data_IF_949492517676
#
_entry.id   IF_949492517676
#
_cell.length_a   1.000
_cell.length_b   1.000
_cell.length_c   1.000
_cell.angle_alpha   90.00
_cell.angle_beta   90.00
_cell.angle_gamma   90.00
#
_symmetry.space_group_name_H-M   'P 1'
#
loop_
_entity.id
_entity.type
_entity.pdbx_description
1 polymer ?
#
# COMPACT_ATOMS: atom_id res chain seq x y z
N UNK A 1 5.37 -29.85 36.73
CA UNK A 1 5.07 -28.45 36.24
C UNK A 1 3.66 -27.87 36.13
N UNK A 2 3.52 -26.98 37.06
CA UNK A 2 2.08 -26.63 37.40
C UNK A 2 1.66 -25.52 35.91
N UNK A 3 0.66 -26.32 35.64
CA UNK A 3 -0.01 -25.42 34.42
C UNK A 3 -1.12 -23.96 34.52
N UNK A 4 -0.07 -23.04 33.80
CA UNK A 4 -1.03 -21.98 34.26
C UNK A 4 -2.05 -21.66 33.19
N UNK A 5 -3.66 -21.75 33.91
CA UNK A 5 -4.60 -21.71 33.02
C UNK A 5 -4.73 -20.61 32.77
N UNK A 6 -4.14 -19.53 32.43
CA UNK A 6 -4.39 -18.50 31.51
C UNK A 6 -3.40 -18.95 30.11
N UNK A 7 -2.85 -19.57 30.01
CA UNK A 7 -2.66 -20.69 28.77
C UNK A 7 -3.33 -21.06 27.92
N UNK A 8 -4.40 -21.87 28.39
CA UNK A 8 -5.35 -23.08 28.28
C UNK A 8 -6.56 -22.35 27.33
N UNK A 9 -6.90 -22.17 26.40
CA UNK A 9 -8.45 -21.98 25.39
C UNK A 9 -9.86 -22.46 26.97
N UNK A 10 -10.83 -21.89 26.66
CA UNK A 10 -11.81 -21.40 27.60
C UNK A 10 -12.14 -23.36 27.28
N UNK A 11 -12.13 -23.79 26.12
CA UNK A 11 -13.27 -25.11 26.08
C UNK A 11 -12.03 -25.68 26.58
N UNK A 12 -10.63 -26.01 26.61
CA UNK A 12 -10.19 -26.86 27.46
C UNK A 12 -10.07 -27.04 28.91
N UNK A 13 -10.33 -25.42 29.00
CA UNK A 13 -10.55 -25.43 30.64
C UNK A 13 -12.11 -26.19 31.30
N UNK A 14 -12.65 -26.09 30.08
CA UNK A 14 -13.90 -26.51 30.80
C UNK A 14 -13.67 -27.67 30.60
N UNK A 15 -13.48 -28.48 29.49
CA UNK A 15 -13.51 -29.74 29.58
C UNK A 15 -12.11 -30.16 30.69
N UNK A 16 -11.57 -29.89 31.79
CA UNK A 16 -10.79 -30.29 32.84
C UNK A 16 -11.53 -30.10 33.81
N UNK A 17 -12.59 -29.28 34.03
CA UNK A 17 -13.34 -28.85 34.82
C UNK A 17 -14.75 -30.28 35.16
N UNK A 18 -15.02 -30.88 33.62
CA UNK A 18 -16.30 -31.83 33.84
C UNK A 18 -15.10 -33.00 34.04
N UNK A 19 -13.72 -32.79 33.31
CA UNK A 19 -13.18 -34.49 33.51
C UNK A 19 -12.96 -34.72 34.88
N UNK A 20 -12.31 -33.53 36.02
CA UNK A 20 -12.03 -33.27 36.96
C UNK A 20 -13.47 -33.95 38.04
N UNK A 21 -14.51 -32.98 37.81
CA UNK A 21 -15.79 -33.47 38.49
C UNK A 21 -16.58 -34.96 38.14
N UNK A 22 -16.36 -35.65 36.79
CA UNK A 22 -16.32 -37.09 36.88
C UNK A 22 -15.38 -38.07 37.83
N UNK A 23 -14.30 -37.78 37.97
CA UNK A 23 -13.20 -38.49 38.76
C UNK A 23 -13.64 -38.48 40.16
N UNK A 24 -14.10 -37.05 40.66
CA UNK A 24 -14.65 -37.15 41.79
C UNK A 24 -15.79 -37.77 41.71
N UNK A 25 -16.87 -37.81 41.27
CA UNK A 25 -17.51 -38.77 41.21
C UNK A 25 -17.22 -40.66 41.29
N UNK A 26 -16.64 -41.00 40.54
CA UNK A 26 -15.86 -42.00 40.87
C UNK A 26 -14.87 -41.84 42.47
N UNK A 27 -15.11 -41.26 43.07
CA UNK A 27 -14.67 -41.02 44.19
C UNK A 27 -12.60 -41.38 44.29
N UNK A 28 -12.32 -41.09 43.51
CA UNK A 28 -10.92 -40.50 43.24
C UNK A 28 -10.55 -39.76 44.47
N UNK A 29 -9.35 -39.32 44.68
CA UNK A 29 -8.65 -38.61 46.11
C UNK A 29 -8.63 -37.23 44.91
N UNK A 30 -8.79 -36.18 45.80
CA UNK A 30 -8.61 -34.80 45.66
C UNK A 30 -7.70 -34.84 44.61
N UNK A 31 -6.27 -34.77 45.72
CA UNK A 31 -4.82 -34.30 45.30
C UNK A 31 -4.67 -35.58 44.11
N UNK A 32 -5.00 -36.80 43.68
CA UNK A 32 -4.26 -36.80 42.79
C UNK A 32 -5.39 -36.23 41.79
N UNK A 33 -6.73 -35.84 41.87
CA UNK A 33 -7.54 -35.28 40.47
C UNK A 33 -6.51 -34.24 40.28
N UNK A 34 -6.07 -33.18 41.16
CA UNK A 34 -5.71 -31.97 41.14
C UNK A 34 -3.89 -32.20 40.42
N UNK A 35 -3.40 -33.30 41.00
CA UNK A 35 -2.20 -33.49 40.29
C UNK A 35 -2.60 -34.28 38.63
N UNK A 36 -3.33 -34.89 38.46
CA UNK A 36 -3.99 -35.37 36.72
C UNK A 36 -3.70 -34.16 35.88
N UNK A 37 -4.40 -33.17 36.62
CA UNK A 37 -4.53 -31.99 35.52
C UNK A 37 -3.73 -30.63 35.47
N UNK A 38 -2.34 -31.17 36.75
CA UNK A 38 -1.50 -29.61 37.08
C UNK A 38 -2.16 -28.56 37.80
N UNK A 39 -2.88 -28.74 38.67
CA UNK A 39 -3.85 -28.10 38.75
C UNK A 39 -3.78 -27.82 40.32
N UNK A 40 -4.38 -26.55 40.98
CA UNK A 40 -4.24 -26.76 42.79
C UNK A 40 -5.20 -27.39 42.64
N UNK A 41 -5.08 -27.92 44.27
CA UNK A 41 -5.91 -28.67 44.95
C UNK A 41 -7.36 -27.49 45.48
N UNK A 42 -7.16 -26.47 45.69
CA UNK A 42 -7.99 -25.98 45.90
C UNK A 42 -8.85 -25.17 44.52
N UNK A 43 -8.63 -25.03 43.32
CA UNK A 43 -9.07 -25.27 41.89
C UNK A 43 -10.22 -26.06 41.99
N UNK A 44 -9.79 -27.76 42.12
CA UNK A 44 -10.50 -28.25 42.31
C UNK A 44 -12.11 -28.09 43.22
N UNK A 45 -11.28 -28.20 44.28
CA UNK A 45 -12.08 -27.90 45.23
C UNK A 45 -12.99 -26.73 44.77
N UNK A 46 -12.80 -25.95 44.41
CA UNK A 46 -13.92 -24.89 44.06
C UNK A 46 -15.33 -25.03 42.48
N UNK A 47 -14.20 -26.42 41.76
CA UNK A 47 -15.63 -26.81 40.66
C UNK A 47 -16.13 -27.97 41.69
N UNK A 48 -15.82 -27.97 42.16
CA UNK A 48 -16.67 -29.14 43.16
C UNK A 48 -17.71 -28.65 44.13
N UNK A 49 -17.44 -27.46 44.67
CA UNK A 49 -18.42 -26.72 45.11
C UNK A 49 -19.61 -25.96 44.17
N UNK A 50 -18.91 -25.45 43.17
CA UNK A 50 -19.49 -25.18 41.72
C UNK A 50 -20.84 -25.80 41.66
N UNK A 51 -20.39 -26.95 40.96
CA UNK A 51 -20.88 -27.96 40.90
C UNK A 51 -21.86 -28.20 41.66
N UNK A 52 -21.56 -28.70 43.14
CA UNK A 52 -22.51 -28.96 44.13
C UNK A 52 -23.95 -27.80 44.31
N UNK A 53 -23.14 -26.72 43.69
CA UNK A 53 -23.82 -25.65 43.77
C UNK A 53 -25.39 -25.18 42.84
N UNK A 54 -24.67 -25.52 41.27
CA UNK A 54 -25.75 -25.15 40.15
C UNK A 54 -25.57 -26.21 39.57
N UNK A 55 -24.97 -27.74 39.59
CA UNK A 55 -24.96 -28.22 38.77
C UNK A 55 -23.41 -27.83 37.91
N UNK A 56 -24.10 -29.43 36.57
CA UNK A 56 -22.63 -28.86 35.64
C UNK A 56 -22.67 -27.82 35.03
N UNK A 57 -23.74 -26.92 34.56
CA UNK A 57 -23.90 -25.86 33.77
C UNK A 57 -22.98 -24.78 34.70
N UNK A 58 -22.84 -25.11 35.70
CA UNK A 58 -21.79 -24.14 36.69
C UNK A 58 -20.13 -23.97 35.83
N UNK A 59 -20.07 -25.14 35.44
CA UNK A 59 -18.69 -25.90 34.93
C UNK A 59 -18.32 -25.32 33.29
N UNK A 60 -19.25 -24.24 32.60
CA UNK A 60 -19.18 -23.67 31.50
C UNK A 60 -18.31 -23.01 31.38
N UNK A 61 -17.24 -22.88 30.55
CA UNK A 61 -16.58 -21.36 30.82
C UNK A 61 -17.73 -20.31 29.99
N UNK A 62 -17.89 -19.70 30.95
CA UNK A 62 -18.68 -18.21 30.66
C UNK A 62 -17.40 -16.87 29.97
N UNK A 63 -17.60 -16.66 28.71
CA UNK A 63 -16.94 -15.36 28.20
C UNK A 63 -17.13 -14.27 29.22
N UNK A 64 -15.81 -13.83 30.09
CA UNK A 64 -15.95 -13.02 30.91
C UNK A 64 -17.05 -11.45 30.46
N UNK A 65 -17.84 -11.01 31.04
CA UNK A 65 -18.60 -9.91 30.25
C UNK A 65 -17.80 -8.80 30.46
N UNK A 66 -17.56 -8.65 29.20
CA UNK A 66 -16.71 -7.53 28.74
C UNK A 66 -17.77 -6.01 29.10
N UNK A 67 -16.64 -5.07 29.63
CA UNK A 67 -17.52 -4.11 29.44
C UNK A 67 -18.15 -3.48 27.94
N UNK A 68 -19.66 -3.53 28.28
CA UNK A 68 -20.51 -3.35 27.39
C UNK A 68 -20.35 -1.84 26.53
N UNK A 69 -20.34 -2.07 25.01
CA UNK A 69 -20.39 -0.96 24.51
C UNK A 69 -21.08 0.47 24.52
N UNK A 70 -20.15 1.23 24.65
CA UNK A 70 -20.81 2.87 24.89
C UNK A 70 -21.40 3.35 23.67
N UNK A 71 -21.38 2.49 22.80
CA UNK A 71 -22.29 3.18 21.40
C UNK A 71 -23.40 1.88 21.10
N UNK A 72 -24.35 2.31 21.14
CA UNK A 72 -25.42 1.12 21.22
C UNK A 72 -25.42 0.98 19.17
N UNK A 73 -26.26 -0.42 18.81
CA UNK A 73 -26.07 -0.95 17.56
C UNK A 73 -26.57 0.72 16.14
N UNK A 74 -27.46 1.11 16.73
CA UNK A 74 -27.73 1.99 15.82
C UNK A 74 -26.61 3.30 16.05
N UNK A 75 -26.34 3.90 16.92
CA UNK A 75 -24.89 4.85 17.26
C UNK A 75 -24.15 4.56 16.17
N UNK A 76 -23.66 2.70 16.37
CA UNK A 76 -23.05 2.94 15.53
C UNK A 76 -23.44 2.70 14.03
N UNK A 77 -24.02 2.32 13.48
CA UNK A 77 -24.41 2.17 12.20
C UNK A 77 -24.62 4.06 11.63
N UNK A 78 -25.38 4.67 12.78
CA UNK A 78 -25.29 6.52 11.80
C UNK A 78 -23.76 6.69 12.24
N UNK A 79 -22.84 6.34 12.61
CA UNK A 79 -21.35 6.70 12.79
C UNK A 79 -20.56 6.18 11.52
N UNK A 80 -21.17 5.04 11.09
CA UNK A 80 -20.43 4.12 9.61
C UNK A 80 -21.09 4.98 8.73
N UNK A 81 -22.18 5.66 9.01
CA UNK A 81 -22.89 6.39 7.32
C UNK A 81 -22.28 7.99 7.55
N UNK A 82 -21.79 8.66 8.64
CA UNK A 82 -20.79 9.69 8.60
C UNK A 82 -19.62 9.66 8.49
N UNK A 83 -18.89 8.41 8.72
CA UNK A 83 -17.61 8.41 8.18
C UNK A 83 -17.72 7.70 6.57
N UNK A 84 -18.40 7.18 5.93
CA UNK A 84 -18.40 7.18 4.61
C UNK A 84 -18.44 8.46 3.57
N UNK A 85 -19.02 9.44 4.46
CA UNK A 85 -19.14 11.27 3.70
C UNK A 85 -17.36 11.45 4.14
N UNK A 86 -17.05 12.41 3.44
CA UNK A 86 -15.97 13.24 3.04
C UNK A 86 -15.84 14.26 4.74
N UNK A 87 -15.08 13.95 5.09
CA UNK A 87 -15.14 14.95 6.55
C UNK A 87 -15.66 16.52 6.20
N UNK A 88 -15.02 17.01 5.19
CA UNK A 88 -15.45 18.70 5.06
C UNK A 88 -17.23 18.42 5.22
N UNK A 89 -18.40 17.67 4.76
CA UNK A 89 -19.49 17.25 4.64
C UNK A 89 -19.85 17.57 5.78
N UNK A 90 -18.77 17.62 7.17
CA UNK A 90 -19.75 17.29 8.68
C UNK A 90 -18.78 18.74 9.15
N UNK A 91 -18.51 19.80 8.41
CA UNK A 91 -17.98 20.64 9.25
C UNK A 91 -16.09 20.83 9.64
N UNK A 92 -15.17 19.87 8.98
CA UNK A 92 -14.02 19.37 9.06
C UNK A 92 -13.01 20.11 8.02
N UNK A 93 -11.92 20.89 8.36
CA UNK A 93 -11.35 21.41 7.36
C UNK A 93 -10.80 20.54 5.91
N UNK A 94 -10.51 19.42 5.82
CA UNK A 94 -10.41 18.30 5.00
C UNK A 94 -10.67 17.26 4.89
N UNK A 95 -10.99 16.48 4.19
CA UNK A 95 -11.99 15.35 3.54
C UNK A 95 -11.27 14.14 4.67
N UNK A 96 -10.46 14.13 5.10
CA UNK A 96 -9.20 12.99 5.79
C UNK A 96 -9.97 12.51 7.69
N UNK A 97 -10.25 11.62 7.43
CA UNK A 97 -10.65 10.96 8.72
C UNK A 97 -9.41 10.49 9.88
N UNK A 98 -9.54 11.29 10.66
CA UNK A 98 -8.39 10.62 11.79
C UNK A 98 -8.73 10.90 13.47
N UNK A 99 -8.11 9.80 13.90
CA UNK A 99 -8.57 9.24 15.15
C UNK A 99 -9.11 10.60 15.84
N UNK A 100 -8.15 11.91 16.00
CA UNK A 100 -9.15 12.94 17.33
C UNK A 100 -10.13 13.54 16.18
N UNK A 101 -10.62 13.59 14.67
CA UNK A 101 -11.79 14.08 14.52
C UNK A 101 -12.88 12.80 14.64
N UNK A 102 -12.96 11.47 14.31
CA UNK A 102 -13.52 11.19 14.84
C UNK A 102 -13.87 10.42 16.10
N UNK A 103 -13.10 10.81 17.39
CA UNK A 103 -13.66 11.18 18.68
C UNK A 103 -14.06 12.60 19.14
N UNK A 104 -14.20 13.58 18.21
CA UNK A 104 -14.80 14.77 18.22
C UNK A 104 -16.13 14.41 17.62
N UNK A 105 -16.43 13.91 16.41
CA UNK A 105 -17.77 13.49 16.07
C UNK A 105 -18.40 13.12 16.68
N UNK A 106 -17.92 11.48 17.80
CA UNK A 106 -18.50 10.95 18.61
C UNK A 106 -19.12 11.73 19.55
N UNK A 107 -18.39 12.61 20.22
CA UNK A 107 -19.23 13.79 21.18
C UNK A 107 -20.12 14.85 20.98
N UNK A 108 -19.73 15.10 19.99
CA UNK A 108 -20.44 15.97 18.68
C UNK A 108 -21.77 14.95 18.67
N UNK A 109 -21.92 14.27 18.28
CA UNK A 109 -23.61 13.06 17.73
C UNK A 109 -24.11 12.63 18.82
N UNK A 110 -23.33 12.18 20.17
CA UNK A 110 -23.77 10.97 20.89
C UNK A 110 -23.16 11.31 22.58
N UNK A 111 -22.45 12.68 22.72
CA UNK A 111 -22.11 13.23 24.01
C UNK A 111 -21.36 11.68 24.85
N UNK A 112 -20.81 10.81 24.05
CA UNK A 112 -19.73 10.26 24.48
C UNK A 112 -18.46 10.32 24.20
N UNK A 113 -17.74 10.11 25.52
CA UNK A 113 -16.17 10.56 25.31
C UNK A 113 -15.55 9.27 24.89
N UNK A 114 -14.66 9.14 24.31
CA UNK A 114 -13.75 8.09 23.90
C UNK A 114 -12.31 8.39 24.69
N UNK A 115 -11.71 7.84 25.11
CA UNK A 115 -9.60 8.18 25.76
C UNK A 115 -9.29 7.88 24.55
N UNK A 116 -8.18 8.49 23.90
CA UNK A 116 -7.72 8.69 23.19
C UNK A 116 -7.12 7.23 22.54
N UNK A 117 -6.26 6.74 23.64
CA UNK A 117 -5.48 5.07 23.20
C UNK A 117 -6.47 4.43 22.79
N UNK A 118 -7.90 4.29 22.91
CA UNK A 118 -8.94 3.19 22.83
C UNK A 118 -9.35 3.71 21.17
N UNK A 119 -9.04 4.39 20.71
CA UNK A 119 -9.50 4.97 19.17
C UNK A 119 -9.12 4.26 18.11
N UNK A 120 -7.63 3.68 18.35
CA UNK A 120 -7.22 2.73 17.38
C UNK A 120 -7.96 1.54 17.47
N UNK A 121 -8.33 1.08 17.93
CA UNK A 121 -9.15 -0.71 18.51
C UNK A 121 -10.38 -0.47 17.95
N UNK A 122 -10.96 0.97 18.46
CA UNK A 122 -12.41 1.55 18.53
C UNK A 122 -12.11 1.30 16.61
N UNK A 123 -11.32 2.16 16.18
CA UNK A 123 -11.75 2.81 14.60
C UNK A 123 -11.25 0.51 13.67
N UNK A 124 -10.57 -0.04 13.99
CA UNK A 124 -10.54 -1.23 13.75
C UNK A 124 -11.71 -2.05 13.82
N UNK A 125 -12.68 -2.12 14.51
CA UNK A 125 -13.48 -2.27 14.90
C UNK A 125 -14.44 -1.86 14.18
N UNK A 126 -14.51 -0.50 13.75
CA UNK A 126 -15.30 -0.09 12.73
C UNK A 126 -15.22 -0.59 11.09
N UNK A 127 -14.07 -1.48 10.96
CA UNK A 127 -13.47 -1.86 9.93
C UNK A 127 -12.73 -0.34 9.26
N UNK A 128 -11.84 0.44 9.83
CA UNK A 128 -11.07 1.23 9.26
C UNK A 128 -9.87 1.22 9.88
N UNK A 129 -9.43 0.89 8.43
CA UNK A 129 -7.82 0.66 8.79
C UNK A 129 -6.82 2.05 8.33
N UNK A 130 -5.47 2.00 8.68
CA UNK A 130 -4.39 3.44 8.65
C UNK A 130 -3.93 2.99 6.87
N UNK A 131 -4.48 4.14 6.82
CA UNK A 131 -4.12 4.04 5.37
C UNK A 131 -3.49 5.32 5.05
N UNK A 132 -2.18 5.38 3.80
CA UNK A 132 -1.89 6.65 2.93
C UNK A 132 -2.76 6.94 2.21
N UNK A 133 -3.04 8.17 2.51
CA UNK A 133 -3.92 9.12 0.95
C UNK A 133 -3.37 9.14 0.09
N UNK A 134 -3.53 8.58 -0.83
CA UNK A 134 -3.51 9.33 -2.40
C UNK A 134 -3.28 10.96 -2.41
N UNK A 135 -2.04 11.08 -3.28
CA UNK A 135 -2.15 12.76 -3.76
C UNK A 135 -2.70 12.51 -5.09
N UNK A 136 -3.58 13.88 -4.93
CA UNK A 136 -4.11 14.16 -6.42
C UNK A 136 -4.26 15.81 -6.37
N UNK A 137 -3.69 16.36 -7.50
CA UNK A 137 -3.37 17.72 -7.84
C UNK A 137 -4.96 18.38 -7.48
N UNK A 138 -5.42 19.44 -7.02
CA UNK A 138 -6.69 19.93 -7.08
C UNK A 138 -6.91 20.66 -8.98
N UNK A 139 -5.81 20.66 -9.37
CA UNK A 139 -6.00 20.87 -11.09
C UNK A 139 -6.32 20.18 -11.83
N UNK A 140 -6.45 18.57 -11.40
CA UNK A 140 -7.18 17.25 -11.97
C UNK A 140 -8.49 18.05 -12.46
N UNK A 141 -8.50 17.28 -13.68
CA UNK A 141 -10.04 17.69 -13.98
C UNK A 141 -10.57 15.83 -13.84
N UNK A 142 -11.50 15.61 -13.12
CA UNK A 142 -11.72 14.32 -12.68
C UNK A 142 -12.68 13.88 -13.98
N UNK A 143 -13.38 14.70 -14.68
CA UNK A 143 -14.62 14.67 -15.65
C UNK A 143 -13.29 14.25 -17.31
N UNK A 144 -12.06 15.02 -17.44
CA UNK A 144 -12.05 14.28 -18.19
C UNK A 144 -10.86 13.44 -18.40
N UNK A 145 -10.35 13.24 -16.88
CA UNK A 145 -10.14 11.64 -16.58
C UNK A 145 -10.46 10.67 -17.05
N UNK A 146 -11.97 10.68 -16.36
CA UNK A 146 -13.08 9.79 -16.54
C UNK A 146 -13.30 9.11 -18.30
N UNK A 147 -13.37 10.83 -18.95
CA UNK A 147 -13.52 10.34 -20.53
C UNK A 147 -12.40 9.84 -21.36
N UNK A 148 -11.18 10.22 -20.20
CA UNK A 148 -10.13 9.29 -21.00
C UNK A 148 -9.90 8.01 -20.88
N UNK A 149 -10.32 7.35 -19.98
CA UNK A 149 -10.31 5.97 -19.23
C UNK A 149 -11.80 5.16 -19.84
N UNK A 150 -12.82 5.96 -20.42
CA UNK A 150 -13.74 5.43 -21.18
C UNK A 150 -14.55 5.64 -22.58
N UNK A 151 -13.64 6.43 -22.93
CA UNK A 151 -13.38 6.76 -24.14
C UNK A 151 -12.15 6.33 -25.21
N UNK A 152 -11.03 7.69 -24.50
CA UNK A 152 -9.83 7.46 -25.19
C UNK A 152 -9.06 6.36 -25.18
N UNK A 153 -9.02 5.95 -24.07
CA UNK A 153 -7.67 4.65 -23.91
C UNK A 153 -8.69 3.16 -24.45
N UNK A 154 -10.27 2.74 -24.36
CA UNK A 154 -10.62 2.03 -25.21
C UNK A 154 -9.78 1.89 -26.95
N UNK A 155 -10.67 3.19 -27.09
CA UNK A 155 -9.91 3.74 -28.42
C UNK A 155 -8.13 3.35 -28.89
N UNK A 156 -7.30 3.79 -28.39
CA UNK A 156 -6.24 3.12 -28.22
C UNK A 156 -6.09 2.28 -28.34
N UNK A 157 -6.63 0.81 -27.40
CA UNK A 157 -6.31 -0.42 -27.30
C UNK A 157 -6.95 -1.22 -28.25
N UNK A 158 -7.84 -0.80 -28.81
CA UNK A 158 -8.71 -1.00 -30.43
C UNK A 158 -7.83 -1.00 -31.33
N UNK A 159 -7.25 0.26 -31.41
CA UNK A 159 -6.72 0.38 -32.42
C UNK A 159 -4.83 -0.06 -32.50
N UNK A 160 -4.59 -0.56 -30.84
CA UNK A 160 -3.53 -1.52 -30.64
C UNK A 160 -3.51 -2.93 -31.39
N UNK A 161 -4.79 -3.31 -30.78
CA UNK A 161 -5.22 -4.74 -31.45
C UNK A 161 -5.24 -4.89 -33.01
N UNK A 162 -6.01 -4.22 -33.68
CA UNK A 162 -6.13 -4.11 -34.91
C UNK A 162 -5.08 -4.11 -35.84
N UNK A 163 -3.28 -3.51 -35.14
CA UNK A 163 -2.56 -3.06 -35.82
C UNK A 163 -1.44 -3.70 -35.49
N UNK A 164 -1.76 -4.75 -34.37
CA UNK A 164 -0.94 -5.37 -33.74
C UNK A 164 0.56 -4.63 -33.17
N UNK A 165 0.35 -3.94 -32.73
CA UNK A 165 0.98 -2.48 -32.24
C UNK A 165 1.22 -2.55 -30.85
N UNK A 166 2.46 -2.30 -30.53
CA UNK A 166 3.20 -2.04 -29.23
C UNK A 166 3.05 -1.03 -28.26
N UNK A 167 1.97 -0.59 -27.37
CA UNK A 167 1.48 0.50 -26.86
C UNK A 167 2.45 0.31 -25.60
N UNK A 168 3.11 1.46 -25.42
CA UNK A 168 4.02 2.43 -23.99
C UNK A 168 3.46 2.94 -23.37
N UNK A 169 4.19 3.40 -22.25
CA UNK A 169 3.61 4.32 -21.35
C UNK A 169 5.15 4.73 -20.81
N UNK A 170 6.10 6.12 -21.12
CA UNK A 170 6.89 6.86 -20.90
C UNK A 170 6.83 7.99 -20.41
N UNK A 171 7.86 8.34 -19.21
CA UNK A 171 8.09 9.36 -18.30
C UNK A 171 9.31 9.63 -18.04
N UNK A 172 9.87 10.62 -17.63
CA UNK A 172 11.04 10.97 -17.05
C UNK A 172 11.12 11.42 -15.66
N UNK A 173 12.01 10.75 -15.32
CA UNK A 173 12.72 10.88 -13.89
C UNK A 173 14.04 11.53 -13.58
N UNK A 174 14.26 12.19 -12.63
CA UNK A 174 15.37 12.70 -12.01
C UNK A 174 15.55 11.55 -11.07
N UNK A 175 16.73 10.77 -11.12
CA UNK A 175 17.21 10.14 -9.58
C UNK A 175 18.61 11.07 -8.38
N UNK A 176 18.31 11.27 -8.01
CA UNK A 176 19.22 12.02 -6.70
C UNK A 176 19.99 11.56 -6.13
N UNK A 177 21.15 11.92 -6.16
CA UNK A 177 22.14 11.34 -5.00
C UNK A 177 22.06 11.67 -4.02
N UNK A 178 20.67 12.10 -3.19
CA UNK A 178 20.46 12.29 -2.15
C UNK A 178 19.46 11.45 -2.09
N UNK A 179 19.57 9.45 -1.95
CA UNK A 179 18.68 8.61 -1.82
C UNK A 179 17.19 9.13 -1.10
N UNK A 180 16.55 8.09 -1.45
CA UNK A 180 15.24 7.56 -0.13
C UNK A 180 15.98 6.82 1.24
N UNK A 181 15.65 6.82 2.25
CA UNK A 181 15.73 6.50 3.41
C UNK A 181 14.53 5.94 3.72
N UNK A 182 14.49 4.87 3.58
CA UNK A 182 13.67 3.75 4.38
C UNK A 182 13.38 3.32 5.42
N UNK A 183 12.18 2.63 6.38
CA UNK A 183 11.78 2.13 7.52
C UNK A 183 13.21 0.89 7.42
N UNK A 184 13.57 0.91 8.95
CA UNK A 184 14.68 -0.70 8.75
C UNK A 184 14.21 -1.30 9.94
N UNK A 185 14.37 -2.79 10.46
CA UNK A 185 13.97 -3.32 11.76
C UNK A 185 15.64 -2.89 12.66
N UNK A 186 15.04 -2.72 13.89
CA UNK A 186 15.85 -2.10 14.83
C UNK A 186 15.93 -2.53 16.22
N UNK A 187 16.55 -3.16 17.23
CA UNK A 187 16.00 -2.82 18.45
C UNK A 187 15.58 -1.55 19.08
N UNK A 188 14.43 -1.90 20.42
CA UNK A 188 13.86 -0.75 20.99
C UNK A 188 14.97 0.07 21.71
N UNK A 189 14.63 1.27 21.28
CA UNK A 189 15.24 2.09 21.57
C UNK A 189 16.77 2.81 20.66
N UNK A 190 17.03 1.72 19.76
CA UNK A 190 17.90 2.19 18.93
C UNK A 190 17.70 3.07 17.82
N UNK A 191 18.64 3.60 17.52
CA UNK A 191 18.40 5.00 16.28
C UNK A 191 19.69 3.84 15.46
N UNK A 192 18.77 3.20 14.09
CA UNK A 192 19.88 3.26 13.07
C UNK A 192 20.23 4.24 11.96
N UNK A 193 21.31 4.26 12.05
CA UNK A 193 21.87 5.10 11.33
C UNK A 193 21.91 5.05 9.47
N UNK A 194 21.21 5.53 8.39
CA UNK A 194 22.08 6.00 7.20
C UNK A 194 22.69 6.46 6.86
N UNK A 195 24.22 6.01 6.34
CA UNK A 195 25.10 6.95 5.67
C UNK A 195 25.19 6.96 4.28
N UNK A 196 24.77 8.28 4.00
CA UNK A 196 24.16 8.65 2.78
C UNK A 196 25.16 9.90 2.09
N UNK A 197 25.14 10.08 1.26
CA UNK A 197 25.41 11.58 0.27
C UNK A 197 24.42 12.51 1.20
N UNK A 198 25.31 14.16 1.21
CA UNK A 198 24.37 14.97 1.44
C UNK A 198 24.38 15.75 0.27
N UNK A 199 25.28 15.75 -0.84
CA UNK A 199 25.45 16.56 -1.71
C UNK A 199 23.98 17.45 -2.63
N UNK A 200 23.57 18.50 -2.53
CA UNK A 200 22.00 18.61 -3.02
C UNK A 200 22.32 18.79 -4.67
N UNK A 201 21.51 18.79 -5.69
CA UNK A 201 21.20 19.14 -6.37
C UNK A 201 21.64 18.63 -7.74
N UNK A 202 22.66 17.53 -7.14
CA UNK A 202 23.36 16.30 -7.96
C UNK A 202 21.78 14.87 -8.30
N UNK A 203 22.50 14.60 -9.32
CA UNK A 203 21.07 14.00 -10.00
C UNK A 203 21.46 13.47 -11.21
N UNK A 204 20.86 12.61 -12.17
CA UNK A 204 20.93 11.77 -12.59
C UNK A 204 19.50 11.55 -13.75
N UNK A 205 19.10 12.10 -14.90
CA UNK A 205 18.24 12.46 -15.43
C UNK A 205 17.67 11.07 -16.29
N UNK A 206 16.73 10.53 -16.47
CA UNK A 206 16.51 9.40 -16.84
C UNK A 206 14.94 9.34 -17.75
N UNK A 207 14.86 8.35 -18.91
CA UNK A 207 13.81 8.68 -19.63
C UNK A 207 13.37 7.33 -19.48
N UNK A 208 12.09 6.70 -19.23
CA UNK A 208 11.48 5.12 -19.64
C UNK A 208 9.91 5.19 -20.03
N UNK A 209 10.32 4.20 -20.85
CA UNK A 209 9.23 3.25 -21.36
C UNK A 209 8.59 1.88 -21.44
N UNK A 210 7.61 1.54 -20.33
CA UNK A 210 7.21 0.25 -20.46
C UNK A 210 6.06 -0.12 -20.65
N UNK A 211 5.64 -0.99 -21.24
CA UNK A 211 4.53 -2.08 -21.61
C UNK A 211 3.91 -2.99 -20.60
N UNK A 212 2.77 -3.42 -20.77
CA UNK A 212 2.24 -4.25 -20.31
C UNK A 212 3.07 -6.35 -20.28
N UNK A 213 3.37 -6.43 -21.44
CA UNK A 213 4.08 -7.55 -21.66
C UNK A 213 5.70 -7.92 -20.81
N UNK A 214 5.89 -6.36 -20.29
CA UNK A 214 7.22 -6.78 -19.69
C UNK A 214 8.32 -6.37 -20.46
N UNK A 215 8.09 -5.23 -21.15
CA UNK A 215 9.31 -4.67 -22.18
C UNK A 215 9.20 -3.51 -21.56
N UNK A 216 10.83 -2.90 -21.39
CA UNK A 216 11.71 -1.85 -20.95
C UNK A 216 12.57 -1.10 -21.78
N UNK A 217 12.24 -0.07 -22.29
CA UNK A 217 12.70 0.94 -22.94
C UNK A 217 13.58 2.49 -22.07
N UNK A 218 14.90 1.98 -22.11
CA UNK A 218 15.35 3.45 -20.75
C UNK A 218 16.74 4.44 -21.72
N UNK A 219 16.79 5.93 -20.81
CA UNK A 219 18.27 6.56 -21.46
C UNK A 219 18.28 6.81 -20.49
N UNK A 220 19.57 6.82 -19.91
CA UNK A 220 19.84 8.37 -19.49
C UNK A 220 20.28 9.46 -20.02
N UNK A 221 19.93 10.56 -18.83
CA UNK A 221 20.60 12.02 -19.55
C UNK A 221 21.94 12.19 -19.97
N UNK A 222 22.79 12.83 -20.83
CA UNK A 222 24.36 12.96 -20.69
C UNK A 222 24.38 13.82 -19.39
N UNK A 223 25.71 14.19 -19.45
CA UNK A 223 26.13 15.04 -18.22
C UNK A 223 25.68 16.40 -18.77
N UNK A 224 25.05 17.21 -17.62
CA UNK A 224 24.50 18.25 -18.11
C UNK A 224 23.19 18.47 -19.33
N UNK A 225 23.19 17.31 -19.51
CA UNK A 225 21.89 17.15 -19.89
C UNK A 225 20.79 17.49 -19.06
N UNK A 226 19.77 18.52 -19.75
CA UNK A 226 18.41 18.98 -18.87
C UNK A 226 17.29 18.23 -20.12
N UNK A 227 16.04 17.80 -19.36
CA UNK A 227 15.01 17.30 -20.37
C UNK A 227 14.62 18.66 -21.41
N UNK A 228 14.56 17.98 -22.57
CA UNK A 228 14.15 18.81 -23.52
C UNK A 228 13.20 17.73 -24.80
N UNK A 229 12.48 18.44 -25.51
CA UNK A 229 12.13 18.28 -26.55
C UNK A 229 13.10 17.39 -27.28
N UNK A 230 13.95 17.51 -27.88
CA UNK A 230 14.90 17.62 -28.82
C UNK A 230 15.63 15.63 -28.32
N UNK A 231 15.56 15.79 -26.75
CA UNK A 231 16.41 14.46 -26.23
C UNK A 231 15.22 13.67 -26.16
N UNK A 232 13.66 14.22 -25.84
CA UNK A 232 13.42 12.92 -25.87
C UNK A 232 12.94 12.47 -26.74
N UNK A 233 13.01 13.06 -28.32
CA UNK A 233 13.00 12.57 -29.48
C UNK A 233 14.25 11.79 -29.93
N UNK A 234 15.29 11.92 -29.34
CA UNK A 234 16.35 10.79 -29.31
C UNK A 234 15.48 9.53 -28.92
N UNK A 235 15.11 10.04 -27.45
CA UNK A 235 14.67 9.01 -26.66
C UNK A 235 13.67 7.79 -27.30
N UNK A 236 12.56 8.80 -28.38
CA UNK A 236 11.63 7.77 -28.78
C UNK A 236 11.97 7.33 -30.51
N UNK A 237 13.54 7.70 -30.93
CA UNK A 237 14.37 6.99 -31.82
C UNK A 237 14.74 5.73 -31.42
N UNK A 238 15.66 6.08 -30.43
CA UNK A 238 15.73 4.76 -29.40
C UNK A 238 14.32 3.59 -29.30
N UNK A 239 13.30 4.16 -28.77
CA UNK A 239 12.56 2.97 -28.86
C UNK A 239 12.09 2.48 -30.05
N UNK A 240 11.64 3.17 -31.02
CA UNK A 240 11.35 2.70 -32.39
C UNK A 240 12.64 1.89 -33.42
N UNK A 241 14.08 2.53 -32.92
CA UNK A 241 15.04 1.51 -33.40
C UNK A 241 15.01 -0.05 -32.68
N UNK A 242 14.53 -0.09 -31.29
CA UNK A 242 14.25 -1.67 -30.36
C UNK A 242 13.18 -2.40 -30.96
N UNK A 243 12.45 -1.69 -31.88
CA UNK A 243 11.41 -2.40 -32.44
C UNK A 243 11.27 -1.99 -33.64
N UNK A 244 11.83 -2.15 -34.93
CA UNK A 244 11.77 -1.82 -36.27
C UNK A 244 10.41 -2.43 -36.76
N UNK A 245 10.24 -3.51 -36.85
CA UNK A 245 8.93 -4.45 -37.57
C UNK A 245 7.73 -3.85 -36.76
N UNK A 246 7.90 -3.49 -35.77
CA UNK A 246 6.57 -3.23 -34.87
C UNK A 246 6.21 -1.81 -35.00
N UNK A 247 4.33 -1.65 -35.28
CA UNK A 247 3.88 0.01 -34.70
C UNK A 247 4.26 0.10 -33.39
N UNK A 248 4.70 1.39 -32.73
CA UNK A 248 4.46 1.91 -31.45
C UNK A 248 3.66 2.90 -31.13
N UNK A 249 2.67 2.91 -29.96
CA UNK A 249 1.87 3.73 -29.84
C UNK A 249 2.58 4.21 -27.75
N UNK A 250 2.71 5.35 -28.18
CA UNK A 250 3.94 5.87 -27.33
C UNK A 250 2.25 6.99 -26.28
N UNK A 251 2.22 6.46 -24.92
CA UNK A 251 1.68 7.28 -24.00
C UNK A 251 2.41 8.27 -23.30
N UNK A 252 1.94 9.48 -23.08
CA UNK A 252 3.37 10.33 -22.68
C UNK A 252 1.95 11.15 -21.64
N UNK A 253 2.49 12.16 -20.76
CA UNK A 253 2.30 13.62 -20.06
C UNK A 253 2.16 14.38 -20.72
N UNK A 254 1.48 15.73 -20.55
CA UNK A 254 1.03 16.69 -21.23
C UNK A 254 2.42 17.77 -21.19
N UNK A 255 3.41 17.09 -20.65
CA UNK A 255 4.84 18.23 -20.63
C UNK A 255 5.04 18.68 -21.37
N UNK A 256 5.24 20.07 -21.87
CA UNK A 256 5.90 21.21 -23.23
C UNK A 256 6.52 20.53 -23.76
N UNK A 257 7.53 19.10 -23.58
CA UNK A 257 8.90 18.93 -24.23
C UNK A 257 8.05 17.69 -25.21
N UNK A 258 7.01 17.09 -24.50
CA UNK A 258 6.12 15.49 -25.03
C UNK A 258 5.15 16.57 -26.54
N UNK A 259 4.89 17.83 -26.22
CA UNK A 259 3.54 18.47 -26.99
C UNK A 259 4.08 19.74 -28.47
N UNK A 260 5.54 19.53 -28.13
CA UNK A 260 6.34 20.72 -28.93
C UNK A 260 6.44 20.56 -30.38
N UNK A 261 6.70 21.34 -31.12
CA UNK A 261 6.42 21.63 -32.88
C UNK A 261 7.06 20.56 -33.44
N UNK A 262 8.56 20.25 -32.92
CA UNK A 262 9.17 19.19 -33.74
C UNK A 262 8.89 17.82 -33.01
N UNK A 263 8.38 17.44 -31.87
CA UNK A 263 7.61 15.90 -31.83
C UNK A 263 6.77 15.86 -32.48
N UNK A 264 5.68 16.93 -32.79
CA UNK A 264 4.81 16.88 -33.56
C UNK A 264 4.34 16.58 -34.82
N UNK A 265 5.78 17.19 -35.27
CA UNK A 265 6.25 17.01 -36.90
C UNK A 265 6.63 15.56 -36.70
N UNK A 266 7.48 15.26 -35.97
CA UNK A 266 8.33 14.03 -35.90
C UNK A 266 7.08 12.51 -35.59
N UNK A 267 5.85 12.99 -35.13
CA UNK A 267 4.85 12.17 -34.82
C UNK A 267 4.06 12.11 -36.08
N UNK A 268 3.81 12.84 -36.95
CA UNK A 268 3.00 13.12 -38.33
C UNK A 268 4.11 12.30 -39.37
N UNK A 269 5.11 12.82 -39.31
CA UNK A 269 6.02 12.12 -40.49
C UNK A 269 5.90 10.83 -40.29
N UNK A 270 5.56 10.18 -39.22
CA UNK A 270 5.74 8.51 -38.57
C UNK A 270 4.61 8.30 -38.35
N UNK A 271 3.77 8.91 -38.84
CA UNK A 271 2.16 7.87 -38.07
C UNK A 271 1.73 6.73 -38.88
N UNK A 272 2.58 6.47 -39.93
CA UNK A 272 2.22 4.91 -40.22
C UNK A 272 2.87 3.88 -38.93
N UNK A 273 3.62 4.32 -38.12
CA UNK A 273 4.86 2.93 -37.42
C UNK A 273 4.66 3.86 -35.96
N UNK A 274 4.38 4.69 -35.72
CA UNK A 274 4.17 5.89 -34.23
C UNK A 274 3.19 6.37 -34.13
N UNK A 275 2.59 6.50 -33.28
CA UNK A 275 1.04 7.19 -32.85
C UNK A 275 1.91 7.72 -31.25
N UNK A 276 1.52 8.84 -30.90
CA UNK A 276 1.72 9.59 -29.68
C UNK A 276 0.47 9.71 -29.46
N UNK A 277 0.38 9.68 -28.01
CA UNK A 277 -1.01 9.95 -27.39
C UNK A 277 -0.96 10.77 -26.28
N UNK A 278 -1.30 11.78 -25.32
CA UNK A 278 -1.42 12.24 -24.09
C UNK A 278 -2.35 11.84 -23.35
N UNK A 279 -1.91 11.68 -22.23
CA UNK A 279 -2.87 11.33 -20.46
C UNK A 279 -3.45 13.20 -20.48
N UNK A 280 -4.19 12.72 -19.75
CA UNK A 280 -5.25 14.08 -18.83
C UNK A 280 -4.37 14.97 -18.01
N UNK A 281 -4.12 16.13 -17.84
CA UNK A 281 -3.47 16.74 -17.17
C UNK A 281 -3.28 16.21 -15.74
N UNK A 282 -2.06 16.74 -15.26
CA UNK A 282 -2.15 16.29 -13.57
C UNK A 282 -2.21 14.70 -13.12
N UNK A 283 -2.80 13.64 -14.03
CA UNK A 283 -2.87 12.73 -13.73
C UNK A 283 -2.16 11.53 -14.26
N UNK A 284 -0.64 11.53 -12.90
CA UNK A 284 0.39 10.23 -12.95
C UNK A 284 -0.23 8.98 -12.54
N UNK A 285 -1.31 8.94 -12.05
CA UNK A 285 -1.99 7.89 -11.53
C UNK A 285 -2.26 6.79 -13.09
N UNK A 286 -2.87 7.57 -14.20
CA UNK A 286 -2.94 7.11 -15.21
C UNK A 286 -1.05 5.89 -15.89
N UNK A 287 -0.56 6.46 -15.46
CA UNK A 287 1.22 6.87 -16.13
C UNK A 287 1.27 5.35 -15.21
N UNK A 288 1.80 4.06 -15.34
CA UNK A 288 2.60 3.48 -15.01
C UNK A 288 3.72 2.91 -14.97
N UNK A 289 4.14 4.11 -15.47
CA UNK A 289 5.92 4.45 -15.64
C UNK A 289 6.07 4.92 -13.95
N UNK A 290 5.40 5.43 -13.67
CA UNK A 290 5.47 6.19 -11.95
C UNK A 290 5.73 5.24 -11.09
N UNK A 291 5.22 4.06 -11.32
CA UNK A 291 5.56 3.00 -10.51
C UNK A 291 6.77 2.57 -10.75
N UNK A 292 7.44 2.10 -11.67
CA UNK A 292 9.20 1.92 -11.80
C UNK A 292 9.96 2.83 -11.69
N UNK A 293 9.39 4.28 -11.17
CA UNK A 293 10.25 5.48 -10.52
C UNK A 293 10.06 5.12 -8.94
N UNK A 294 8.98 4.65 -8.74
CA UNK A 294 9.06 3.81 -7.28
C UNK A 294 10.07 2.62 -7.06
N UNK A 295 9.85 1.82 -7.37
CA UNK A 295 10.46 0.62 -7.55
C UNK A 295 11.66 1.26 -7.47
N UNK A 296 12.60 1.89 -8.42
CA UNK A 296 13.75 2.25 -8.57
C UNK A 296 14.47 2.90 -7.19
N UNK A 297 13.75 4.16 -7.21
CA UNK A 297 13.91 5.22 -5.87
C UNK A 297 13.88 4.57 -4.89
N UNK A 298 12.69 3.63 -4.37
CA UNK A 298 12.36 3.33 -2.95
C UNK A 298 13.00 2.39 -2.78
N UNK A 299 12.98 0.87 -3.41
CA UNK A 299 13.38 -0.14 -3.58
C UNK A 299 15.08 -0.74 -3.59
N UNK A 300 15.41 -0.20 -4.93
CA UNK A 300 16.58 -0.04 -5.54
C UNK A 300 17.94 0.60 -5.51
N UNK A 301 17.45 1.94 -5.12
CA UNK A 301 18.58 2.72 -4.38
C UNK A 301 18.04 3.64 -3.15
N UNK A 302 16.99 2.59 -2.19
CA UNK A 302 16.89 2.85 -1.07
C UNK A 302 18.23 2.89 -0.30
N UNK A 303 18.67 4.12 0.89
CA UNK A 303 20.00 4.29 1.28
C UNK A 303 21.52 3.86 0.71
N UNK A 304 21.23 4.53 -0.92
CA UNK A 304 22.10 4.29 -1.63
C UNK A 304 23.68 4.80 -0.72
N UNK A 305 24.68 4.05 -1.84
CA UNK A 305 25.91 5.31 -0.72
C UNK A 305 26.57 5.65 -1.93
N UNK A 306 26.07 5.89 -2.81
CA UNK A 306 26.59 6.68 -4.16
C UNK A 306 27.07 8.14 -3.65
N UNK A 307 28.27 8.47 -4.08
CA UNK A 307 29.42 9.29 -3.54
C UNK A 307 29.33 10.59 -4.25
N UNK A 308 29.12 10.51 -5.79
CA UNK A 308 29.30 11.00 -7.06
C UNK A 308 28.11 10.57 -8.08
N UNK A 309 27.85 11.46 -8.99
CA UNK A 309 26.63 11.57 -10.14
C UNK A 309 27.05 10.47 -10.70
N UNK A 310 28.55 10.10 -10.92
CA UNK A 310 29.55 9.26 -12.28
C UNK A 310 29.17 7.76 -11.61
N UNK A 311 29.21 7.57 -10.20
CA UNK A 311 28.67 6.39 -9.39
C UNK A 311 27.18 6.31 -9.33
N UNK A 312 26.35 7.02 -9.07
CA UNK A 312 25.04 7.16 -8.94
C UNK A 312 24.62 6.96 -10.21
N UNK A 313 25.13 7.38 -11.32
CA UNK A 313 24.83 7.11 -12.82
C UNK A 313 24.83 5.51 -13.24
N UNK A 314 26.07 5.07 -12.76
CA UNK A 314 26.34 3.64 -13.27
C UNK A 314 25.33 2.93 -12.26
N UNK A 315 25.07 2.95 -11.20
CA UNK A 315 24.23 1.98 -10.55
C UNK A 315 22.82 2.67 -10.75
N UNK A 316 22.21 3.65 -11.50
CA UNK A 316 21.33 3.64 -11.79
C UNK A 316 20.95 2.48 -13.06
N UNK A 317 22.35 2.61 -14.51
CA UNK A 317 22.24 1.98 -15.22
C UNK A 317 21.89 0.71 -15.02
N UNK A 318 22.94 -0.21 -14.28
CA UNK A 318 22.98 -1.58 -14.02
C UNK A 318 21.47 -1.69 -12.89
N UNK A 319 20.71 -1.35 -12.26
CA UNK A 319 19.71 -1.51 -12.16
C UNK A 319 18.73 -1.40 -13.18
N UNK A 320 18.48 -0.19 -14.20
CA UNK A 320 17.50 -0.30 -15.27
C UNK A 320 18.00 -1.48 -15.88
N UNK A 321 19.40 -1.91 -16.52
CA UNK A 321 19.68 -3.28 -17.30
C UNK A 321 19.20 -4.02 -16.34
N UNK A 322 18.81 -4.73 -15.57
CA UNK A 322 19.15 -6.19 -14.40
C UNK A 322 16.82 -6.19 -14.69
N UNK A 323 16.43 -4.77 -14.52
CA UNK A 323 14.99 -4.56 -14.30
C UNK A 323 14.43 -4.94 -16.06
N UNK A 324 15.30 -4.43 -16.84
CA UNK A 324 14.85 -5.06 -18.35
C UNK A 324 14.58 -6.41 -18.84
N UNK A 325 15.26 -6.80 -18.02
CA UNK A 325 15.87 -8.70 -17.70
C UNK A 325 14.46 -9.35 -16.79
N UNK A 326 13.52 -8.42 -15.91
CA UNK A 326 12.70 -9.18 -15.43
C UNK A 326 11.42 -8.61 -15.62
N UNK A 327 10.95 -9.68 -16.80
CA UNK A 327 9.60 -8.57 -17.55
C UNK A 327 8.41 -9.34 -16.34
N UNK A 328 8.46 -10.14 -15.59
CA UNK A 328 7.33 -9.94 -14.91
C UNK A 328 6.96 -8.78 -14.15
N UNK A 329 8.24 -8.56 -13.23
CA UNK A 329 8.52 -7.47 -12.27
C UNK A 329 7.75 -6.05 -13.04
N UNK A 330 7.97 -5.63 -14.46
CA UNK A 330 7.80 -4.59 -14.73
C UNK A 330 6.32 -4.88 -15.68
N UNK A 331 5.53 -6.05 -16.19
CA UNK A 331 4.26 -6.56 -16.08
C UNK A 331 3.53 -6.45 -14.72
N UNK A 332 4.32 -6.21 -13.64
CA UNK A 332 3.08 -6.22 -12.04
C UNK A 332 3.09 -4.78 -11.97
N UNK A 333 3.57 -3.71 -12.69
CA UNK A 333 3.64 -2.46 -12.81
C UNK A 333 2.34 -1.55 -13.37
N UNK A 334 1.27 -2.71 -14.19
CA UNK A 334 0.07 -2.60 -14.70
C UNK A 334 -0.75 -2.97 -13.79
N UNK A 335 -0.49 -3.98 -12.93
CA UNK A 335 -1.86 -4.25 -11.74
C UNK A 335 -1.97 -3.35 -10.93
N UNK A 336 -3.30 -3.04 -11.24
CA UNK A 336 -4.10 -1.78 -10.39
C UNK A 336 -3.98 -1.86 -8.84
#
# INVERSE_FOLDING_TARGET
>A
MKLDGRCLSHDALEGYRLAAINLYRSKVEIKIIAASFGVTVQAVYQWIWKFRGEGIKSLKSTTGGGVEPRLNEQQFKELIQCLRRPATALGYATDLWSGPRVRHLIKKLFKIEYHRKHMPRFLYRLGLYLKKPERRALEQDSQEVRAWKNQKLPEILAYVQKNLALLFYADESLISLIPYVGKTWAFPKARPIARVSGRRGQHVGITAAVNEQGRLCFELTQEDETFTSRIFLRFVRKLRKEFPSRKIVLIVDGAPIHIAKIVRAFAEKHKSHFRLEILPAYSPELNPTEKTWGFVKTKKLNASTATDKQELRQKTQDIMKNLKKDKSRISSFFDG
#
